data_IF_732682224728
#
_entry.id   IF_732682224728
#
_cell.length_a   1.000
_cell.length_b   1.000
_cell.length_c   1.000
_cell.angle_alpha   90.00
_cell.angle_beta   90.00
_cell.angle_gamma   90.00
#
_symmetry.space_group_name_H-M   'P 1'
#
loop_
_entity.id
_entity.type
_entity.pdbx_description
1 polymer ?
#
# COMPACT_ATOMS: atom_id res chain seq x y z
N UNK A 1 24.08 2.23 6.20
CA UNK A 1 23.26 3.25 6.07
C UNK A 1 22.25 2.18 5.63
N UNK A 2 20.69 2.62 5.81
CA UNK A 2 20.50 2.06 4.96
C UNK A 2 19.66 2.88 3.54
N UNK A 3 19.45 2.16 2.50
CA UNK A 3 19.15 2.70 1.16
C UNK A 3 17.60 2.86 1.37
N UNK A 4 17.72 4.17 0.52
CA UNK A 4 16.45 4.78 0.18
C UNK A 4 15.42 3.79 -0.20
N UNK A 5 15.72 2.79 -1.25
CA UNK A 5 14.61 1.91 -1.56
C UNK A 5 14.32 0.73 -0.15
N UNK A 6 15.01 0.47 0.69
CA UNK A 6 14.91 -0.28 2.04
C UNK A 6 14.13 0.70 2.97
N UNK A 7 14.05 1.99 2.81
CA UNK A 7 13.44 2.63 3.60
C UNK A 7 11.80 3.05 3.01
N UNK A 8 12.14 3.34 1.64
CA UNK A 8 10.38 3.40 0.86
C UNK A 8 10.16 1.82 1.42
N UNK A 9 10.59 0.49 0.94
CA UNK A 9 9.73 -1.06 1.23
C UNK A 9 9.21 -1.08 2.85
N UNK A 10 9.74 -0.13 3.51
CA UNK A 10 9.45 0.07 5.09
C UNK A 10 8.21 0.73 5.31
N UNK A 11 8.66 2.16 4.48
CA UNK A 11 7.26 2.96 4.09
C UNK A 11 5.82 2.44 3.83
N UNK A 12 5.74 1.60 2.78
CA UNK A 12 4.96 0.66 2.11
C UNK A 12 4.84 -0.21 2.67
N UNK A 13 5.22 -0.86 3.89
CA UNK A 13 4.89 -2.00 4.43
C UNK A 13 5.01 -3.53 3.66
N UNK A 14 6.35 -3.54 2.73
CA UNK A 14 6.07 -4.29 1.74
C UNK A 14 6.89 -5.22 2.48
N UNK A 15 7.90 -5.31 3.62
CA UNK A 15 8.08 -5.90 4.68
C UNK A 15 7.09 -6.82 5.06
N UNK A 16 5.82 -6.41 5.38
CA UNK A 16 4.82 -6.51 6.27
C UNK A 16 3.33 -6.97 5.92
N UNK A 17 3.30 -8.05 4.62
CA UNK A 17 1.92 -8.31 3.81
C UNK A 17 0.59 -8.59 4.32
N UNK A 18 0.98 -8.79 5.41
CA UNK A 18 -0.09 -9.30 5.81
C UNK A 18 -1.52 -8.44 5.71
N UNK A 19 -1.35 -7.32 5.75
CA UNK A 19 -2.02 -6.16 5.50
C UNK A 19 -3.00 -6.17 4.05
N UNK A 20 -2.31 -6.74 3.09
CA UNK A 20 -2.20 -6.78 1.87
C UNK A 20 -3.13 -8.15 1.40
N UNK A 21 -2.56 -9.33 2.17
CA UNK A 21 -3.31 -10.22 2.50
C UNK A 21 -4.21 -10.51 2.97
N UNK A 22 -4.80 -9.57 3.49
CA UNK A 22 -6.19 -9.19 4.78
C UNK A 22 -7.12 -8.70 3.85
N UNK A 23 -6.62 -7.52 3.13
CA UNK A 23 -7.36 -7.09 1.64
C UNK A 23 -8.13 -7.77 0.47
N UNK A 24 -7.12 -8.70 0.49
CA UNK A 24 -6.59 -9.60 -0.89
C UNK A 24 -7.93 -10.46 -0.51
N UNK A 25 -7.98 -11.34 0.28
CA UNK A 25 -9.05 -12.53 0.58
C UNK A 25 -10.32 -12.51 0.07
N UNK A 26 -10.68 -11.62 1.18
CA UNK A 26 -12.33 -11.01 0.64
C UNK A 26 -12.51 -10.83 -0.35
N UNK A 27 -11.91 -9.70 -1.10
CA UNK A 27 -11.71 -9.45 -2.66
C UNK A 27 -12.00 -10.49 -3.67
N UNK A 28 -10.85 -11.65 -3.80
CA UNK A 28 -10.54 -12.64 -4.61
C UNK A 28 -12.04 -13.63 -4.37
N UNK A 29 -12.25 -13.51 -2.95
CA UNK A 29 -13.70 -14.40 -2.89
C UNK A 29 -14.59 -13.68 -3.81
N UNK A 30 -15.07 -12.65 -3.71
CA UNK A 30 -15.82 -11.39 -4.46
C UNK A 30 -15.65 -11.49 -5.92
N UNK A 31 -14.34 -11.48 -6.24
CA UNK A 31 -14.44 -12.05 -7.60
C UNK A 31 -14.80 -13.04 -7.95
N UNK A 32 -14.29 -14.61 -7.63
CA UNK A 32 -15.04 -15.81 -7.57
C UNK A 32 -16.25 -16.03 -8.07
N UNK A 33 -17.07 -15.30 -7.13
CA UNK A 33 -18.38 -15.48 -6.75
C UNK A 33 -19.14 -14.68 -8.13
N UNK A 34 -18.85 -13.09 -8.38
CA UNK A 34 -18.91 -12.56 -9.39
C UNK A 34 -18.68 -13.11 -10.71
N UNK A 35 -17.66 -13.92 -10.95
CA UNK A 35 -17.25 -14.70 -12.06
C UNK A 35 -17.35 -16.08 -12.04
N UNK A 36 -19.26 -16.71 -11.43
CA UNK A 36 -19.78 -17.76 -11.23
C UNK A 36 -18.53 -18.93 -10.98
N UNK A 37 -17.36 -18.49 -10.13
CA UNK A 37 -16.52 -19.13 -10.26
C UNK A 37 -15.06 -19.73 -11.20
N UNK A 38 -15.43 -19.10 -12.33
CA UNK A 38 -14.24 -18.39 -13.40
C UNK A 38 -14.10 -16.96 -13.65
N UNK A 39 -13.84 -15.95 -12.54
CA UNK A 39 -13.12 -14.98 -13.18
C UNK A 39 -12.31 -14.64 -13.78
N UNK A 40 -11.98 -13.86 -15.22
CA UNK A 40 -11.37 -14.15 -16.15
C UNK A 40 -9.72 -13.50 -15.06
N UNK A 41 -8.97 -14.21 -15.77
CA UNK A 41 -7.80 -14.08 -15.00
C UNK A 41 -6.95 -12.31 -15.08
N UNK A 42 -6.87 -11.65 -15.80
CA UNK A 42 -6.44 -10.40 -16.12
C UNK A 42 -6.87 -9.46 -15.12
N UNK A 43 -8.76 -9.85 -14.56
CA UNK A 43 -9.28 -8.95 -13.66
C UNK A 43 -8.37 -8.97 -12.44
N UNK A 44 -8.29 -10.60 -12.21
CA UNK A 44 -7.74 -11.11 -10.89
C UNK A 44 -6.53 -10.61 -10.89
N UNK A 45 -5.69 -10.49 -11.61
CA UNK A 45 -4.63 -9.77 -11.56
C UNK A 45 -3.80 -8.23 -11.68
N UNK A 46 -5.19 -7.70 -11.96
CA UNK A 46 -5.59 -6.27 -11.81
C UNK A 46 -5.85 -5.85 -10.27
N UNK A 47 -6.74 -6.84 -9.74
CA UNK A 47 -7.62 -6.51 -8.28
C UNK A 47 -5.84 -7.18 -7.28
N UNK A 48 -4.84 -7.77 -7.84
CA UNK A 48 -4.41 -8.49 -7.47
C UNK A 48 -3.28 -6.98 -6.47
N UNK A 49 -2.70 -6.50 -8.15
CA UNK A 49 -1.97 -4.91 -8.20
C UNK A 49 -2.29 -3.62 -7.76
N UNK A 50 -3.63 -4.06 -8.21
CA UNK A 50 -4.63 -2.81 -7.49
C UNK A 50 -4.54 -2.21 -5.59
N UNK A 51 -5.00 -3.65 -5.05
CA UNK A 51 -4.80 -3.47 -3.86
C UNK A 51 -3.41 -3.80 -2.87
N UNK A 52 -2.98 -4.61 -4.04
CA UNK A 52 -1.37 -4.45 -3.24
C UNK A 52 -0.81 -2.52 -3.41
N UNK A 53 -1.04 -2.03 -4.34
CA UNK A 53 -0.47 -0.57 -4.64
C UNK A 53 -1.34 0.16 -3.77
N UNK A 54 -2.91 0.33 -3.70
CA UNK A 54 -3.41 1.16 -2.64
C UNK A 54 -3.14 0.76 -1.42
N UNK A 55 -3.35 -0.63 -0.86
CA UNK A 55 -2.73 -0.52 0.74
C UNK A 55 -1.42 0.08 1.12
N UNK A 56 -0.44 -0.23 0.05
CA UNK A 56 0.94 0.43 0.21
C UNK A 56 0.66 1.93 0.09
N UNK A 57 -0.29 2.42 -0.63
CA UNK A 57 -0.39 4.05 -0.94
C UNK A 57 -0.54 4.69 0.97
N UNK A 58 -2.04 3.83 1.02
CA UNK A 58 -2.65 3.83 2.15
C UNK A 58 -1.30 4.04 3.67
N UNK A 59 -0.77 3.24 3.51
CA UNK A 59 0.22 2.94 4.55
C UNK A 59 1.20 4.37 4.35
N UNK A 60 1.66 4.74 3.55
CA UNK A 60 2.39 6.14 3.40
C UNK A 60 1.50 7.06 3.50
N UNK A 61 0.54 7.30 3.06
CA UNK A 61 -0.41 8.03 3.68
C UNK A 61 -1.17 8.42 5.63
N UNK A 62 -1.23 7.40 5.71
CA UNK A 62 -1.17 6.80 7.31
C UNK A 62 -0.21 7.70 7.91
N UNK A 63 1.30 7.38 8.03
CA UNK A 63 2.32 7.94 8.40
C UNK A 63 2.26 9.23 7.98
N UNK A 64 2.21 9.94 6.82
CA UNK A 64 2.59 11.50 6.53
C UNK A 64 1.29 11.53 7.61
N UNK A 65 -0.07 11.50 8.09
CA UNK A 65 -0.81 11.86 8.58
C UNK A 65 -0.69 11.39 10.41
N UNK A 66 0.00 10.60 10.75
CA UNK A 66 0.50 10.67 12.04
C UNK A 66 1.55 10.86 12.65
N UNK A 67 2.58 11.53 11.42
CA UNK A 67 3.90 11.71 11.88
C UNK A 67 4.27 12.47 12.82
N UNK A 68 3.40 13.17 13.45
CA UNK A 68 3.69 14.14 14.75
C UNK A 68 3.07 13.34 15.78
N UNK A 69 2.34 12.75 16.05
CA UNK A 69 1.73 11.68 17.04
C UNK A 69 2.32 10.01 17.16
N UNK A 70 3.18 10.05 15.86
CA UNK A 70 3.96 8.40 16.04
C UNK A 70 5.16 8.64 16.60
N UNK A 71 5.83 9.51 16.98
CA UNK A 71 6.98 9.92 17.32
C UNK A 71 6.76 9.72 18.78
N UNK A 72 5.95 9.83 19.49
CA UNK A 72 5.05 9.80 20.80
C UNK A 72 5.39 8.67 21.19
N UNK A 73 4.58 7.73 20.58
CA UNK A 73 4.30 5.87 20.70
C UNK A 73 5.00 5.36 20.36
N UNK A 74 5.78 4.57 21.34
CA UNK A 74 7.23 3.70 21.60
C UNK A 74 6.50 2.42 20.11
N UNK A 75 5.34 2.12 19.81
CA UNK A 75 5.68 1.30 19.06
C UNK A 75 5.73 1.51 17.67
N UNK A 76 5.67 2.96 17.37
CA UNK A 76 5.57 3.39 16.20
C UNK A 76 6.59 4.60 15.50
N UNK A 77 7.39 4.57 17.20
CA UNK A 77 8.58 6.11 17.00
C UNK A 77 9.54 5.70 16.00
N UNK A 78 9.59 4.16 15.59
CA UNK A 78 11.19 3.87 14.29
C UNK A 78 10.31 4.13 13.16
N UNK A 79 9.06 4.41 12.92
CA UNK A 79 8.67 4.43 11.68
C UNK A 79 9.59 5.34 10.86
N UNK A 80 9.42 5.44 9.32
CA UNK A 80 10.58 6.26 8.57
C UNK A 80 10.78 7.60 8.73
N UNK A 81 8.60 8.39 8.84
CA UNK A 81 9.04 9.12 8.87
C UNK A 81 9.21 10.15 10.43
N UNK A 82 8.52 9.32 11.15
CA UNK A 82 8.83 9.90 12.79
C UNK A 82 10.01 9.70 12.99
N UNK A 83 11.00 9.05 12.32
CA UNK A 83 12.73 8.80 12.61
C UNK A 83 13.02 10.11 11.93
N UNK A 84 12.77 10.54 11.12
CA UNK A 84 13.23 11.62 10.32
C UNK A 84 14.11 10.75 8.68
N UNK A 85 13.56 9.61 8.98
CA UNK A 85 14.30 9.07 8.21
C UNK A 85 14.16 9.10 6.68
N UNK A 86 12.75 9.15 6.54
CA UNK A 86 12.26 9.71 5.35
C UNK A 86 11.30 10.69 5.53
N UNK A 87 11.41 12.32 4.75
CA UNK A 87 10.66 13.30 4.84
C UNK A 87 8.84 13.47 4.15
N UNK A 88 8.12 13.63 5.48
CA UNK A 88 6.75 13.84 5.15
C UNK A 88 6.59 13.95 3.47
N UNK A 89 6.91 15.12 3.06
CA UNK A 89 7.25 15.11 0.96
C UNK A 89 7.78 14.30 0.33
N UNK A 90 8.21 13.15 0.90
CA UNK A 90 8.83 11.73 0.54
C UNK A 90 7.85 11.32 0.16
N UNK A 91 6.81 10.96 1.67
CA UNK A 91 5.88 9.72 1.53
C UNK A 91 4.77 10.17 0.92
N UNK A 92 4.55 11.50 0.73
CA UNK A 92 3.46 11.97 0.12
C UNK A 92 3.81 11.86 -1.80
N UNK A 93 4.72 12.23 -2.29
CA UNK A 93 4.71 11.58 -2.91
C UNK A 93 5.09 10.21 -4.17
N UNK A 94 5.54 9.62 -2.99
CA UNK A 94 5.33 7.78 -2.92
C UNK A 94 3.75 7.48 -2.54
N UNK A 95 3.11 7.79 -1.54
CA UNK A 95 1.69 7.85 -1.59
C UNK A 95 0.67 7.82 -3.31
N UNK A 96 1.09 9.18 -3.65
CA UNK A 96 0.31 9.83 -5.03
C UNK A 96 1.10 9.07 -6.18
N UNK A 97 1.91 8.61 -6.06
CA UNK A 97 2.39 7.58 -6.90
C UNK A 97 1.94 6.37 -7.13
N UNK A 98 2.20 5.45 -6.25
CA UNK A 98 1.02 4.43 -6.12
C UNK A 98 0.09 4.14 -6.10
N UNK A 99 -0.78 5.45 -5.80
CA UNK A 99 -2.60 5.57 -6.13
C UNK A 99 -2.64 5.45 -7.11
N UNK A 100 -1.69 6.85 -8.29
CA UNK A 100 -1.87 6.92 -9.62
C UNK A 100 -1.63 5.90 -10.36
N UNK A 101 -0.80 5.13 -9.96
CA UNK A 101 -0.77 3.69 -10.82
C UNK A 101 -2.10 2.64 -10.46
N UNK A 102 -2.19 2.65 -9.34
CA UNK A 102 -3.44 1.83 -8.81
C UNK A 102 -4.43 2.47 -9.69
N UNK A 103 -4.85 3.62 -9.97
CA UNK A 103 -6.19 4.27 -10.74
C UNK A 103 -5.81 3.90 -12.16
N UNK A 104 -4.79 3.80 -12.93
CA UNK A 104 -4.21 3.60 -13.97
C UNK A 104 -4.83 1.77 -14.47
N UNK A 105 -4.47 1.00 -13.25
CA UNK A 105 -5.21 -0.47 -13.47
C UNK A 105 -6.56 -0.45 -13.51
N UNK A 106 -7.42 0.19 -12.29
CA UNK A 106 -9.05 -0.17 -12.35
C UNK A 106 -9.24 0.82 -13.62
N UNK A 107 -8.60 1.78 -14.23
CA UNK A 107 -9.44 2.16 -16.29
C UNK A 107 -8.79 0.83 -17.09
N UNK A 108 -8.24 -0.36 -16.77
CA UNK A 108 -8.53 -1.13 -18.08
C UNK A 108 -9.61 -2.21 -17.40
N UNK A 109 -10.57 -1.74 -16.57
CA UNK A 109 -11.54 -2.43 -15.96
C UNK A 109 -12.92 -1.91 -16.61
N UNK A 110 -12.71 -0.88 -17.75
CA UNK A 110 -13.75 -0.07 -18.08
C UNK A 110 -13.55 -0.48 -19.51
#
# INVERSE_FOLDING_TARGET
MQSRLSLYSELIRLDRPIGILLLLWPGLWALWIAGEGEPPWWIVLVFIAGTTLMRSAGCAINDYADRDLDGHVQRTSQRPIASGRVSPREALMVAAGLALLAFMLVLLLN
#
